data_IF_114216301710
#
_entry.id   IF_114216301710
#
_cell.length_a   1.000
_cell.length_b   1.000
_cell.length_c   1.000
_cell.angle_alpha   90.00
_cell.angle_beta   90.00
_cell.angle_gamma   90.00
#
_symmetry.space_group_name_H-M   'P 1'
#
loop_
_entity.id
_entity.type
_entity.pdbx_description
1 polymer ?
#
# COMPACT_ATOMS: atom_id res chain seq x y z
N UNK A 1 11.35 -15.83 0.60
CA UNK A 1 10.11 -16.50 1.20
C UNK A 1 10.92 -17.25 2.25
N UNK A 2 10.33 -17.34 3.25
CA UNK A 2 10.71 -18.78 4.39
C UNK A 2 10.30 -19.83 5.01
N UNK A 3 8.87 -20.13 3.98
CA UNK A 3 8.67 -21.63 3.88
C UNK A 3 7.39 -21.71 3.16
N UNK A 4 7.73 -22.57 2.07
CA UNK A 4 6.39 -23.04 1.35
C UNK A 4 5.96 -24.28 1.41
N UNK A 5 5.02 -24.73 1.81
CA UNK A 5 4.46 -26.07 1.53
C UNK A 5 2.95 -25.74 1.06
N UNK A 6 2.35 -27.34 1.17
CA UNK A 6 1.58 -27.70 0.54
C UNK A 6 0.93 -28.55 1.53
N UNK A 7 -0.86 -28.00 2.11
CA UNK A 7 -1.43 -29.10 3.22
C UNK A 7 -2.64 -28.77 2.92
N UNK A 8 -3.45 -30.21 2.69
CA UNK A 8 -4.87 -30.20 2.61
C UNK A 8 -5.29 -29.56 1.53
N UNK A 9 -4.89 -29.49 0.28
CA UNK A 9 -4.93 -28.71 -0.74
C UNK A 9 -5.49 -27.43 -1.00
N UNK A 10 -4.40 -26.76 0.15
CA UNK A 10 -3.95 -25.44 0.07
C UNK A 10 -2.63 -24.86 0.02
N UNK A 11 -2.18 -24.00 -0.54
CA UNK A 11 -0.63 -23.86 -0.56
C UNK A 11 -0.54 -22.87 0.26
N UNK A 12 0.76 -22.89 1.31
CA UNK A 12 0.71 -22.13 2.22
C UNK A 12 2.42 -21.20 1.98
N UNK A 13 2.30 -20.06 1.52
CA UNK A 13 3.77 -19.35 1.53
C UNK A 13 3.93 -18.08 2.25
N UNK A 14 4.96 -17.93 3.35
CA UNK A 14 5.82 -16.86 4.59
C UNK A 14 6.89 -16.87 4.05
N UNK A 15 6.81 -15.64 4.50
CA UNK A 15 8.20 -14.24 4.22
C UNK A 15 8.21 -13.27 5.33
N UNK A 16 9.23 -12.79 5.35
CA UNK A 16 9.73 -11.25 6.00
C UNK A 16 10.35 -10.13 4.68
N UNK A 17 9.92 -9.27 4.99
CA UNK A 17 10.64 -8.43 3.88
C UNK A 17 11.21 -7.00 5.01
N UNK A 18 11.99 -6.24 4.58
CA UNK A 18 12.26 -4.65 4.68
C UNK A 18 12.18 -3.76 3.93
N UNK A 19 11.80 -2.42 4.18
CA UNK A 19 11.62 -1.51 2.97
C UNK A 19 12.40 -0.17 4.26
N UNK A 20 12.66 0.57 2.87
CA UNK A 20 12.82 2.17 3.41
C UNK A 20 12.60 3.07 2.25
N UNK A 21 11.61 4.20 2.60
CA UNK A 21 11.20 5.34 2.44
C UNK A 21 11.38 6.12 2.36
N UNK A 22 10.60 7.27 1.70
CA UNK A 22 11.42 9.29 1.90
C UNK A 22 9.97 9.54 1.33
N UNK A 23 9.46 10.78 1.80
CA UNK A 23 8.65 11.09 1.72
C UNK A 23 8.33 12.62 1.54
N UNK A 24 7.79 13.27 1.19
CA UNK A 24 7.81 15.36 0.95
C UNK A 24 6.82 15.58 0.63
N UNK A 25 6.36 16.50 1.69
CA UNK A 25 4.83 17.07 1.10
C UNK A 25 5.09 18.36 1.28
N UNK A 26 4.65 19.61 0.52
CA UNK A 26 4.73 21.01 0.33
C UNK A 26 3.55 21.57 0.79
N UNK A 27 2.93 22.03 2.17
CA UNK A 27 2.18 22.82 2.75
C UNK A 27 1.95 24.27 2.45
N UNK A 28 1.00 24.05 1.52
CA UNK A 28 0.47 25.74 1.09
C UNK A 28 -0.36 26.54 2.19
N UNK A 29 -0.22 27.74 2.38
CA UNK A 29 -1.48 28.64 2.74
C UNK A 29 -2.77 28.98 1.45
N UNK A 30 -3.99 29.27 2.33
CA UNK A 30 -5.20 29.55 1.93
C UNK A 30 -4.81 30.71 0.43
N UNK A 31 -4.20 31.13 0.21
CA UNK A 31 -4.00 31.86 -0.68
C UNK A 31 -2.65 31.06 -1.98
N UNK A 32 -2.44 29.98 -1.76
CA UNK A 32 -1.16 29.32 -2.49
C UNK A 32 -0.01 29.42 -2.40
N UNK A 33 0.06 30.11 -1.42
CA UNK A 33 1.83 30.62 -1.29
C UNK A 33 2.18 29.14 -0.34
N UNK A 34 3.77 29.00 -0.29
CA UNK A 34 4.41 27.78 0.15
C UNK A 34 4.40 28.05 1.71
N UNK A 35 3.44 27.73 2.27
CA UNK A 35 3.78 27.57 3.69
C UNK A 35 4.53 26.70 4.48
N UNK A 36 5.17 25.74 4.43
CA UNK A 36 6.11 25.01 4.34
C UNK A 36 6.34 23.36 3.57
N UNK A 37 7.72 22.80 4.49
CA UNK A 37 7.83 21.27 3.82
C UNK A 37 7.58 20.26 5.08
N UNK A 38 6.84 19.02 5.11
CA UNK A 38 6.76 18.11 5.66
C UNK A 38 7.79 17.06 5.25
N UNK A 39 8.81 16.42 5.80
CA UNK A 39 9.56 15.41 5.50
C UNK A 39 9.37 14.28 6.17
N UNK A 40 9.25 12.86 5.83
CA UNK A 40 9.34 11.58 6.44
C UNK A 40 10.34 10.68 6.27
N UNK A 41 11.29 10.40 6.66
CA UNK A 41 12.37 9.28 6.27
C UNK A 41 11.51 8.04 7.32
N UNK A 42 11.14 6.34 6.59
CA UNK A 42 10.53 5.56 7.16
C UNK A 42 11.53 4.36 6.94
N UNK A 43 11.54 3.92 7.86
CA UNK A 43 12.43 2.25 7.66
C UNK A 43 11.21 1.39 8.44
N UNK A 44 10.68 0.20 7.63
CA UNK A 44 9.83 -0.75 7.89
C UNK A 44 10.57 -2.10 8.05
N UNK A 45 10.27 -3.31 8.83
CA UNK A 45 9.88 -4.53 9.20
C UNK A 45 8.28 -5.07 8.95
N UNK A 46 8.45 -6.37 8.02
CA UNK A 46 7.41 -7.04 7.71
C UNK A 46 7.40 -8.51 7.52
N UNK A 47 5.65 -9.23 7.92
CA UNK A 47 5.75 -10.39 7.52
C UNK A 47 4.38 -10.14 6.64
N UNK A 48 4.61 -11.53 6.27
CA UNK A 48 3.05 -12.38 4.79
C UNK A 48 3.23 -13.56 4.96
N UNK A 49 1.78 -14.01 4.86
CA UNK A 49 1.15 -15.02 4.60
C UNK A 49 0.42 -15.49 3.60
N UNK A 50 0.76 -16.05 2.66
CA UNK A 50 -0.06 -15.72 1.32
C UNK A 50 -0.91 -17.39 1.46
N UNK A 51 -2.68 -18.17 1.26
CA UNK A 51 -3.15 -18.76 1.40
C UNK A 51 -3.77 -18.92 0.36
N UNK A 52 -3.35 -20.03 -0.75
CA UNK A 52 -4.12 -20.20 -1.94
C UNK A 52 -4.96 -21.84 -1.76
N UNK A 53 -6.29 -21.72 -2.09
CA UNK A 53 -6.38 -22.94 -2.28
C UNK A 53 -6.67 -23.54 -3.63
N UNK A 54 -5.67 -24.54 -3.83
CA UNK A 54 -5.41 -25.17 -5.13
C UNK A 54 -6.36 -25.40 -6.63
N UNK A 55 -7.52 -25.87 -5.96
CA UNK A 55 -8.68 -26.31 -7.02
C UNK A 55 -9.43 -25.07 -7.08
N UNK A 56 -9.85 -24.22 -6.34
CA UNK A 56 -10.80 -23.23 -6.85
C UNK A 56 -9.82 -21.64 -6.95
N UNK A 57 -8.53 -21.74 -7.28
CA UNK A 57 -7.82 -20.61 -6.88
C UNK A 57 -7.67 -19.22 -5.92
N UNK A 58 -9.34 -19.91 -4.94
CA UNK A 58 -9.37 -18.53 -3.70
C UNK A 58 -8.11 -18.80 -3.06
N UNK A 59 -8.18 -17.25 -2.90
CA UNK A 59 -6.30 -16.69 -2.56
C UNK A 59 -6.62 -15.97 -1.28
N UNK A 60 -6.10 -15.56 0.25
CA UNK A 60 -5.84 -14.74 1.17
C UNK A 60 -4.60 -14.23 1.42
N UNK A 61 -4.64 -12.97 1.50
CA UNK A 61 -3.09 -12.53 1.94
C UNK A 61 -3.14 -12.08 3.06
N UNK A 62 -2.44 -12.07 4.56
CA UNK A 62 -2.02 -11.64 5.70
C UNK A 62 -0.87 -10.70 5.46
N UNK A 63 -1.02 -9.31 5.92
CA UNK A 63 0.54 -8.34 5.91
C UNK A 63 0.37 -8.19 7.38
N UNK A 64 1.61 -8.60 8.36
CA UNK A 64 2.12 -7.06 9.13
C UNK A 64 3.08 -6.16 9.21
N UNK A 65 3.38 -5.02 9.94
CA UNK A 65 4.08 -4.31 9.20
C UNK A 65 4.31 -2.90 10.61
N UNK A 66 5.31 -3.19 10.98
CA UNK A 66 5.94 -2.25 11.59
C UNK A 66 7.06 -0.80 11.26
N UNK A 67 6.66 0.09 11.16
CA UNK A 67 7.32 1.15 10.77
C UNK A 67 8.11 2.46 11.63
N UNK A 68 9.25 2.48 11.75
CA UNK A 68 9.75 3.41 12.46
C UNK A 68 9.74 4.94 11.47
N UNK A 69 9.41 5.92 11.79
CA UNK A 69 9.64 7.46 11.66
C UNK A 69 10.43 8.74 11.54
N UNK A 70 10.53 8.86 10.83
CA UNK A 70 11.65 10.22 11.22
C UNK A 70 11.46 11.27 10.54
N UNK A 71 10.05 12.51 10.74
CA UNK A 71 9.50 13.47 10.50
C UNK A 71 10.20 14.78 10.55
N UNK A 72 10.60 15.73 9.75
CA UNK A 72 10.82 17.24 9.80
C UNK A 72 9.77 17.54 9.26
N UNK A 73 9.27 18.94 9.97
CA UNK A 73 8.62 19.97 9.62
C UNK A 73 9.09 21.17 9.17
N UNK A 74 9.53 22.29 7.81
CA UNK A 74 10.12 23.14 7.57
C UNK A 74 9.45 24.24 7.57
N UNK A 75 9.28 25.63 8.00
CA UNK A 75 8.98 26.85 7.71
C UNK A 75 9.74 27.51 7.91
N UNK A 76 9.40 28.82 6.83
CA UNK A 76 10.34 29.77 6.72
C UNK A 76 10.89 30.25 8.69
N UNK A 77 10.27 30.36 9.49
CA UNK A 77 11.01 30.63 10.61
C UNK A 77 10.65 29.42 11.34
N UNK A 78 10.40 28.68 11.21
CA UNK A 78 10.47 27.59 12.25
C UNK A 78 11.28 25.64 11.49
N UNK A 79 12.23 24.87 12.73
CA UNK A 79 12.13 24.02 12.26
C UNK A 79 11.18 22.78 13.07
N UNK A 80 10.82 21.87 13.22
CA UNK A 80 10.25 20.80 14.04
C UNK A 80 10.52 19.21 13.63
N UNK A 81 11.18 18.62 14.69
CA UNK A 81 10.84 17.25 14.53
C UNK A 81 10.66 16.30 15.18
N UNK A 82 9.83 15.02 14.53
CA UNK A 82 9.19 14.19 15.63
C UNK A 82 9.47 12.72 14.82
N UNK A 83 9.84 11.94 15.92
CA UNK A 83 9.90 10.16 15.48
C UNK A 83 8.61 10.00 15.96
N UNK A 84 8.38 8.48 15.23
CA UNK A 84 7.03 8.14 16.04
C UNK A 84 7.10 6.57 15.06
N UNK A 85 6.42 5.44 15.69
CA UNK A 85 5.94 4.00 14.70
C UNK A 85 4.95 3.98 14.41
N UNK A 86 4.68 3.56 13.41
CA UNK A 86 3.58 2.94 12.88
C UNK A 86 3.15 1.73 12.94
N UNK A 87 2.25 1.17 12.61
CA UNK A 87 1.98 -0.49 12.60
C UNK A 87 0.52 -0.32 11.50
N UNK A 88 0.68 -1.43 10.57
CA UNK A 88 -0.57 -1.92 9.89
C UNK A 88 -0.40 -3.35 9.53
N UNK A 89 -1.92 -3.81 9.76
CA UNK A 89 -2.50 -5.37 9.54
C UNK A 89 -3.47 -5.10 8.14
N UNK A 90 -3.47 -5.95 7.28
CA UNK A 90 -3.88 -6.00 6.10
C UNK A 90 -4.28 -7.52 5.71
N UNK A 91 -5.72 -7.74 5.54
CA UNK A 91 -6.25 -9.03 4.86
C UNK A 91 -6.84 -8.97 3.63
N UNK A 92 -6.70 -9.38 2.68
CA UNK A 92 -7.17 -9.25 1.25
C UNK A 92 -7.23 -11.00 0.90
N UNK A 93 -8.70 -10.54 0.04
CA UNK A 93 -9.07 -12.34 -0.67
C UNK A 93 -9.15 -12.04 -1.79
N UNK A 94 -9.07 -13.06 -2.72
CA UNK A 94 -9.80 -12.69 -4.12
C UNK A 94 -10.17 -13.88 -4.67
N UNK A 95 -10.68 -13.97 -5.94
CA UNK A 95 -11.10 -15.56 -6.25
C UNK A 95 -11.19 -15.20 -8.08
N UNK A 96 -9.91 -16.13 -8.71
CA UNK A 96 -9.96 -15.79 -10.23
C UNK A 96 -11.15 -16.57 -11.22
N UNK A 97 -11.74 -15.86 -12.05
CA UNK A 97 -12.68 -16.49 -13.04
C UNK A 97 -11.89 -16.48 -14.23
N UNK A 98 -11.96 -17.43 -14.94
CA UNK A 98 -11.00 -17.30 -16.37
C UNK A 98 -12.87 -17.06 -17.18
N UNK A 99 -12.43 -15.69 -17.94
CA UNK A 99 -13.68 -15.26 -18.81
C UNK A 99 -13.72 -16.05 -20.22
N UNK A 100 -12.32 -15.70 -20.58
CA UNK A 100 -12.34 -16.86 -21.90
C UNK A 100 -10.79 -17.18 -21.90
N UNK A 101 -9.92 -17.93 -22.55
CA UNK A 101 -8.95 -18.25 -22.94
C UNK A 101 -7.41 -17.24 -22.29
N UNK A 102 -7.87 -16.33 -22.32
CA UNK A 102 -6.81 -15.29 -22.50
C UNK A 102 -7.37 -14.18 -21.56
N UNK A 103 -8.58 -14.18 -21.20
CA UNK A 103 -9.06 -13.29 -20.21
C UNK A 103 -9.36 -13.40 -18.83
N UNK A 104 -9.10 -12.86 -17.55
CA UNK A 104 -9.56 -13.52 -16.32
C UNK A 104 -9.96 -11.88 -15.57
N UNK A 105 -11.00 -12.25 -14.93
CA UNK A 105 -11.84 -11.20 -13.84
C UNK A 105 -11.76 -11.91 -12.41
N UNK A 106 -10.88 -10.97 -11.52
CA UNK A 106 -10.83 -11.40 -10.66
C UNK A 106 -11.76 -10.79 -8.97
N UNK A 107 -13.03 -11.56 -8.64
CA UNK A 107 -13.43 -9.98 -7.46
C UNK A 107 -12.13 -10.14 -6.38
N UNK A 108 -12.15 -8.81 -5.69
CA UNK A 108 -11.26 -8.76 -4.48
C UNK A 108 -11.94 -7.99 -3.28
N UNK A 109 -11.27 -8.25 -2.29
CA UNK A 109 -11.76 -7.44 -1.24
C UNK A 109 -10.71 -7.42 -0.18
N UNK A 110 -10.13 -6.13 0.31
CA UNK A 110 -9.42 -6.33 1.29
C UNK A 110 -9.52 -4.90 2.61
N UNK A 111 -8.84 -5.42 4.04
CA UNK A 111 -9.27 -4.74 4.70
C UNK A 111 -8.13 -4.53 5.76
N UNK A 112 -7.54 -3.28 5.50
CA UNK A 112 -6.32 -2.71 6.48
C UNK A 112 -7.28 -1.74 7.35
N UNK A 113 -5.76 -2.19 8.57
CA UNK A 113 -5.83 -1.70 9.64
C UNK A 113 -4.48 -0.94 10.21
N UNK A 114 -4.53 0.37 9.94
CA UNK A 114 -3.20 1.27 10.50
C UNK A 114 -2.90 2.29 11.66
N UNK A 115 -1.75 2.05 12.04
CA UNK A 115 -2.34 3.18 13.52
C UNK A 115 -0.49 4.00 13.54
N UNK A 116 -0.43 5.41 13.62
CA UNK A 116 0.48 5.88 14.08
C UNK A 116 0.43 6.70 15.18
N UNK A 117 1.37 6.66 16.26
CA UNK A 117 1.64 7.33 17.01
C UNK A 117 3.22 7.92 17.05
N UNK A 118 3.15 9.33 16.97
CA UNK A 118 4.52 10.46 17.19
C UNK A 118 4.80 10.87 18.59
N UNK A 119 6.04 11.09 18.92
CA UNK A 119 6.66 11.38 19.71
C UNK A 119 6.27 13.12 20.05
N UNK A 120 5.49 13.58 21.09
CA UNK A 120 5.77 14.61 21.46
C UNK A 120 6.50 15.78 20.85
N UNK A 121 6.65 17.05 20.93
CA UNK A 121 7.86 17.78 20.28
C UNK A 121 7.76 19.09 20.76
N UNK A 122 8.94 19.94 20.78
CA UNK A 122 8.88 21.32 21.35
C UNK A 122 9.54 21.77 19.86
N UNK A 123 9.29 23.30 19.81
CA UNK A 123 9.84 24.10 18.86
C UNK A 123 10.36 25.58 19.43
N UNK A 124 10.28 26.45 18.37
CA UNK A 124 10.73 28.13 19.18
C UNK A 124 9.47 28.64 19.24
N UNK A 125 8.49 28.30 18.76
CA UNK A 125 6.73 28.47 19.21
C UNK A 125 6.13 28.07 20.38
N UNK A 126 6.45 27.02 20.43
CA UNK A 126 5.85 26.36 21.26
C UNK A 126 6.24 24.75 21.74
N UNK A 127 5.20 23.98 22.28
CA UNK A 127 4.86 22.71 22.06
C UNK A 127 4.08 22.24 21.20
N UNK A 128 3.89 20.87 20.61
CA UNK A 128 3.14 20.20 19.88
C UNK A 128 3.28 18.77 20.22
N UNK A 129 1.91 18.30 20.56
CA UNK A 129 1.57 17.15 21.26
C UNK A 129 0.83 16.17 20.32
N UNK A 130 0.98 15.13 19.91
CA UNK A 130 0.33 14.07 18.99
C UNK A 130 -0.65 12.54 20.00
N UNK A 131 -1.71 12.41 19.35
CA UNK A 131 -2.75 11.46 19.81
C UNK A 131 -2.13 10.18 19.10
N UNK A 132 -2.72 9.45 19.44
CA UNK A 132 -3.11 8.09 18.85
C UNK A 132 -3.46 8.23 17.47
N UNK A 133 -3.15 7.98 15.93
CA UNK A 133 -3.62 8.25 14.83
C UNK A 133 -3.98 6.74 14.60
N UNK A 134 -5.35 6.43 14.17
CA UNK A 134 -5.53 5.06 13.57
C UNK A 134 -6.65 5.20 12.65
N UNK A 135 -6.54 4.27 11.36
CA UNK A 135 -7.27 4.49 9.90
C UNK A 135 -7.86 2.86 9.68
N UNK A 136 -9.04 2.82 9.35
CA UNK A 136 -9.43 1.47 9.25
C UNK A 136 -9.20 1.33 7.34
N UNK A 137 -9.48 0.70 6.75
CA UNK A 137 -10.14 0.67 5.20
C UNK A 137 -10.48 -0.28 4.68
N UNK A 138 -11.21 -0.60 4.50
CA UNK A 138 -12.26 -1.42 3.66
C UNK A 138 -11.94 -1.22 1.95
N UNK A 139 -11.41 -1.96 0.70
CA UNK A 139 -11.76 -1.98 -0.57
C UNK A 139 -12.21 -3.23 -0.98
N UNK A 140 -12.78 -2.51 -2.05
CA UNK A 140 -13.87 -3.67 -3.03
C UNK A 140 -13.28 -3.49 -4.13
N UNK A 141 -13.37 -4.06 -5.24
CA UNK A 141 -13.28 -4.44 -6.25
C UNK A 141 -12.94 -5.18 -7.54
N UNK A 142 -12.26 -5.95 -8.38
CA UNK A 142 -11.98 -6.63 -9.48
C UNK A 142 -11.37 -6.05 -9.75
N UNK A 143 -10.42 -7.03 -10.53
CA UNK A 143 -9.15 -7.53 -11.35
C UNK A 143 -9.57 -8.07 -13.07
N UNK A 144 -9.14 -7.31 -13.59
CA UNK A 144 -9.37 -7.67 -15.13
C UNK A 144 -8.18 -7.85 -15.93
N UNK A 145 -7.69 -8.88 -16.08
CA UNK A 145 -6.65 -8.73 -16.68
C UNK A 145 -6.42 -9.53 -17.86
N UNK A 146 -5.16 -9.85 -18.40
CA UNK A 146 -4.91 -11.24 -19.64
C UNK A 146 -4.33 -12.24 -19.00
N UNK A 147 -4.93 -12.99 -19.38
CA UNK A 147 -4.00 -14.76 -18.85
C UNK A 147 -2.99 -15.41 -19.90
N UNK A 148 -2.45 -15.03 -19.83
CA UNK A 148 -1.02 -15.79 -21.04
C UNK A 148 -0.41 -16.27 -19.37
N UNK A 149 -0.26 -18.09 -19.38
CA UNK A 149 0.61 -18.57 -18.35
C UNK A 149 1.47 -18.05 -17.36
N UNK A 150 1.18 -16.70 -16.91
CA UNK A 150 1.85 -16.12 -16.14
C UNK A 150 0.87 -15.70 -15.05
N UNK A 151 0.99 -16.36 -13.90
CA UNK A 151 0.51 -16.28 -12.59
C UNK A 151 1.14 -14.66 -12.43
N UNK A 152 -0.25 -14.44 -12.47
CA UNK A 152 -0.66 -12.91 -11.49
C UNK A 152 -0.83 -12.85 -9.74
N UNK A 153 0.59 -12.93 -9.61
CA UNK A 153 0.38 -12.89 -8.15
C UNK A 153 0.32 -11.30 -7.64
N UNK A 154 -0.43 -10.72 -6.72
CA UNK A 154 -0.01 -9.71 -6.23
C UNK A 154 0.70 -10.16 -5.32
N UNK A 155 2.13 -9.05 -5.28
CA UNK A 155 3.24 -8.97 -4.85
C UNK A 155 3.89 -10.03 -4.61
N UNK A 156 5.16 -10.09 -5.10
CA UNK A 156 6.02 -11.30 -5.12
C UNK A 156 5.66 -13.00 -4.68
N UNK A 157 4.24 -12.96 -4.95
CA UNK A 157 4.07 -14.89 -4.91
C UNK A 157 4.33 -15.53 -6.02
N UNK A 158 5.13 -16.13 -6.03
CA UNK A 158 5.39 -16.97 -7.19
C UNK A 158 4.71 -18.30 -7.04
N UNK A 159 3.56 -17.99 -7.73
CA UNK A 159 2.68 -19.08 -7.90
C UNK A 159 2.98 -19.33 -9.34
N UNK A 160 3.99 -20.89 -9.25
CA UNK A 160 3.86 -21.52 -10.74
C UNK A 160 5.15 -21.48 -11.64
N UNK A 161 6.02 -21.94 -10.70
CA UNK A 161 7.58 -22.52 -11.76
C UNK A 161 6.76 -23.83 -11.67
N UNK A 162 5.78 -24.62 -11.53
CA UNK A 162 6.07 -25.61 -11.80
C UNK A 162 5.10 -26.35 -12.80
N UNK A 163 5.16 -25.54 -13.75
CA UNK A 163 4.50 -26.67 -15.12
C UNK A 163 5.48 -26.36 -16.27
N UNK A 164 6.23 -27.30 -16.09
CA UNK A 164 7.05 -27.20 -17.46
C UNK A 164 6.45 -27.90 -18.35
N UNK A 165 6.53 -27.59 -19.47
CA UNK A 165 6.31 -27.98 -20.96
C UNK A 165 6.81 -27.22 -21.81
N UNK A 166 7.97 -27.32 -22.23
CA UNK A 166 8.96 -26.86 -23.59
C UNK A 166 8.01 -27.24 -24.40
N UNK A 167 7.81 -26.44 -25.34
CA UNK A 167 7.79 -25.84 -26.95
C UNK A 167 8.20 -24.72 -27.37
N UNK A 168 9.62 -24.59 -28.04
CA UNK A 168 10.00 -24.23 -28.94
C UNK A 168 9.34 -23.23 -30.23
N UNK A 169 8.38 -21.94 -29.46
CA UNK A 169 8.42 -20.70 -31.16
C UNK A 169 8.81 -19.98 -30.52
N UNK A 170 9.79 -18.75 -31.48
CA UNK A 170 9.58 -17.93 -31.31
C UNK A 170 9.35 -16.62 -30.28
N UNK A 171 10.62 -15.75 -29.84
CA UNK A 171 10.95 -15.35 -28.45
C UNK A 171 9.07 -14.29 -28.25
N UNK A 172 8.23 -14.80 -28.20
CA UNK A 172 8.04 -13.03 -27.93
C UNK A 172 7.58 -13.33 -26.37
N UNK A 173 7.76 -12.36 -25.50
CA UNK A 173 8.03 -11.87 -24.36
C UNK A 173 6.44 -12.02 -23.98
N UNK A 174 6.19 -12.80 -22.97
CA UNK A 174 4.26 -12.79 -22.50
C UNK A 174 4.38 -10.98 -21.86
N UNK A 175 3.57 -10.58 -22.19
CA UNK A 175 3.19 -9.52 -21.72
C UNK A 175 2.08 -9.45 -21.54
N UNK A 176 1.55 -9.06 -19.84
CA UNK A 176 0.33 -9.16 -19.05
C UNK A 176 0.29 -7.86 -18.95
N UNK A 177 -0.83 -7.49 -18.78
CA UNK A 177 -2.02 -6.19 -18.63
C UNK A 177 -3.20 -6.44 -17.50
N UNK A 178 -3.15 -5.71 -17.05
CA UNK A 178 -4.30 -5.57 -15.84
C UNK A 178 -4.61 -4.27 -15.79
N UNK A 179 -6.40 -4.35 -15.07
CA UNK A 179 -6.85 -2.76 -14.69
C UNK A 179 -7.90 -3.56 -13.59
N UNK A 180 -7.68 -2.15 -12.51
CA UNK A 180 -8.81 -2.54 -11.61
C UNK A 180 -9.26 -1.71 -10.52
N UNK A 181 -10.69 -1.25 -11.25
CA UNK A 181 -11.59 -0.61 -10.39
C UNK A 181 -11.17 -1.17 -9.44
N UNK A 182 -11.43 0.04 -8.13
CA UNK A 182 -11.51 -0.37 -6.85
C UNK A 182 -12.58 0.81 -6.24
N UNK A 183 -13.20 0.64 -4.86
CA UNK A 183 -14.37 1.59 -3.66
C UNK A 183 -13.67 1.42 -2.72
N UNK A 184 -12.88 2.58 -2.39
CA UNK A 184 -12.37 2.12 -0.69
C UNK A 184 -13.27 3.31 -0.13
N UNK A 185 -13.83 2.44 1.41
CA UNK A 185 -14.16 3.46 2.54
C UNK A 185 -13.16 2.93 3.65
N UNK A 186 -12.71 4.45 3.88
CA UNK A 186 -11.93 4.74 4.65
C UNK A 186 -13.04 5.04 6.42
N UNK A 187 -12.83 4.63 7.19
CA UNK A 187 -13.71 4.23 8.88
C UNK A 187 -12.25 5.36 10.08
N UNK A 188 -12.99 5.71 10.69
CA UNK A 188 -12.32 5.91 12.10
C UNK A 188 -11.13 6.44 11.89
N UNK A 189 -10.98 7.81 10.71
CA UNK A 189 -9.21 8.02 10.77
C UNK A 189 -9.65 9.44 11.94
N UNK A 190 -8.86 9.01 13.20
CA UNK A 190 -8.36 9.86 14.55
C UNK A 190 -6.89 10.25 14.41
N UNK A 191 -6.30 11.29 14.41
CA UNK A 191 -5.10 11.66 15.40
C UNK A 191 -5.49 12.81 15.53
N UNK A 192 -5.34 13.52 16.70
CA UNK A 192 -5.39 14.74 17.08
C UNK A 192 -4.37 15.31 17.80
N UNK A 193 -3.89 16.47 17.02
CA UNK A 193 -2.70 17.76 17.46
C UNK A 193 -3.05 18.45 18.56
N UNK A 194 -2.47 18.59 19.50
CA UNK A 194 -2.46 19.95 20.45
C UNK A 194 -1.35 20.97 20.31
N UNK A 195 -1.59 22.35 20.16
CA UNK A 195 -0.63 22.82 19.60
C UNK A 195 -0.59 23.99 21.02
N UNK A 196 0.61 24.08 21.50
CA UNK A 196 0.21 25.33 23.10
C UNK A 196 1.61 26.15 22.68
N UNK A 197 1.11 27.53 23.33
CA UNK A 197 2.38 27.97 23.84
C UNK A 197 2.74 28.06 25.15
N UNK A 198 3.93 28.06 25.71
CA UNK A 198 4.21 27.99 27.13
C UNK A 198 4.23 29.18 28.14
N UNK A 199 3.86 30.43 27.70
CA UNK A 199 3.28 31.34 27.80
C UNK A 199 1.88 31.58 28.33
N UNK A 200 1.26 30.94 27.22
CA UNK A 200 -0.32 31.67 26.95
C UNK A 200 -1.46 30.56 27.93
N UNK A 201 -0.91 29.24 28.01
CA UNK A 201 -1.59 28.51 28.65
C UNK A 201 -3.08 27.89 28.00
N UNK A 202 -2.93 28.23 26.79
CA UNK A 202 -4.30 27.91 25.44
C UNK A 202 -3.84 26.81 24.54
N UNK A 203 -4.53 25.72 24.81
CA UNK A 203 -4.34 24.93 23.99
C UNK A 203 -5.06 24.54 22.48
N UNK A 204 -4.52 24.94 21.28
CA UNK A 204 -5.31 24.52 20.28
C UNK A 204 -4.93 23.28 19.45
N UNK A 205 -6.08 22.53 19.92
CA UNK A 205 -6.46 21.01 19.30
C UNK A 205 -7.08 21.23 17.85
N UNK A 206 -7.07 20.19 16.86
CA UNK A 206 -6.62 19.67 15.49
C UNK A 206 -7.31 18.35 15.77
N UNK A 207 -8.41 17.78 15.14
CA UNK A 207 -8.96 16.83 15.05
C UNK A 207 -9.50 16.37 13.65
N UNK A 208 -8.15 15.99 12.67
CA UNK A 208 -8.59 15.78 11.05
C UNK A 208 -9.29 14.60 11.68
N UNK A 209 -10.50 14.27 10.56
CA UNK A 209 -10.84 13.42 10.15
C UNK A 209 -10.68 13.15 8.73
N UNK A 210 -10.20 12.04 8.14
CA UNK A 210 -10.00 11.55 6.95
C UNK A 210 -11.42 10.31 6.81
N UNK A 211 -12.29 9.77 7.29
CA UNK A 211 -13.35 9.42 6.95
C UNK A 211 -13.89 9.66 5.40
N UNK A 212 -14.30 8.72 5.14
CA UNK A 212 -14.59 9.25 3.48
C UNK A 212 -14.79 7.88 2.61
N UNK A 213 -15.05 8.37 1.23
CA UNK A 213 -15.22 7.14 0.10
C UNK A 213 -14.22 7.66 -1.12
N UNK A 214 -13.45 6.96 -1.59
CA UNK A 214 -13.12 6.94 -2.57
C UNK A 214 -13.00 6.38 -3.88
N UNK A 215 -13.27 6.66 -5.04
CA UNK A 215 -12.81 5.71 -6.22
C UNK A 215 -11.56 5.04 -6.68
N UNK A 216 -11.13 4.41 -6.80
CA UNK A 216 -9.25 3.88 -7.26
C UNK A 216 -9.67 2.97 -8.70
N UNK A 217 -8.56 3.75 -9.68
CA UNK A 217 -8.23 2.84 -10.39
C UNK A 217 -7.20 2.71 -11.05
N UNK A 218 -6.38 1.56 -11.09
CA UNK A 218 -5.12 0.54 -10.99
C UNK A 218 -4.91 0.23 -12.76
N UNK A 219 -3.94 0.46 -13.41
CA UNK A 219 -3.56 -0.60 -14.50
C UNK A 219 -2.02 -0.20 -14.46
N UNK A 220 -1.86 -2.08 -15.07
CA UNK A 220 -0.58 -2.59 -15.01
C UNK A 220 -0.25 -3.61 -16.29
N UNK A 221 1.25 -3.15 -16.16
CA UNK A 221 1.54 -4.22 -16.88
C UNK A 221 3.12 -5.10 -16.75
N UNK A 222 2.83 -6.25 -16.74
CA UNK A 222 4.01 -7.22 -16.21
C UNK A 222 5.06 -7.93 -18.03
N UNK A 223 6.23 -7.72 -17.53
CA UNK A 223 6.76 -8.43 -19.06
C UNK A 223 8.05 -9.50 -18.50
N UNK A 224 7.75 -10.78 -18.85
CA UNK A 224 8.58 -11.79 -18.47
C UNK A 224 10.12 -11.53 -19.24
N UNK A 225 11.36 -11.02 -18.78
CA UNK A 225 12.36 -10.38 -20.10
C UNK A 225 13.03 -11.51 -19.42
N UNK A 226 13.65 -12.54 -19.00
CA UNK A 226 13.96 -13.51 -18.73
C UNK A 226 13.25 -14.95 -17.50
N UNK A 227 13.57 -15.78 -17.68
CA UNK A 227 13.38 -17.35 -17.20
C UNK A 227 12.90 -17.09 -15.57
N UNK A 228 13.99 -15.69 -15.24
CA UNK A 228 13.77 -15.76 -13.86
C UNK A 228 13.95 -14.33 -13.23
N UNK A 229 13.40 -13.07 -14.45
CA UNK A 229 13.35 -12.17 -14.58
C UNK A 229 11.96 -11.24 -14.97
N UNK A 230 11.17 -10.77 -13.99
CA UNK A 230 10.04 -10.01 -14.64
C UNK A 230 10.18 -8.89 -13.82
N UNK A 231 9.60 -7.92 -15.24
CA UNK A 231 9.74 -6.05 -14.65
C UNK A 231 8.11 -6.11 -14.82
N UNK A 232 7.96 -4.93 -13.84
CA UNK A 232 6.17 -4.21 -13.49
C UNK A 232 6.43 -2.97 -13.99
N UNK A 233 5.25 -2.63 -14.55
CA UNK A 233 5.01 -1.23 -14.30
C UNK A 233 3.50 -1.11 -14.09
N UNK A 234 3.04 -0.29 -13.29
CA UNK A 234 1.80 0.01 -12.86
C UNK A 234 1.67 1.73 -12.72
N UNK A 235 0.31 2.09 -12.56
CA UNK A 235 -0.13 3.55 -12.39
C UNK A 235 -1.73 3.28 -12.10
N UNK A 236 -1.68 4.17 -10.92
CA UNK A 236 -3.61 4.42 -10.03
C UNK A 236 -3.81 5.73 -10.08
N UNK A 237 -5.08 5.75 -9.95
CA UNK A 237 -5.16 7.13 -10.07
C UNK A 237 -6.89 7.36 -9.04
N UNK A 238 -6.63 7.64 -7.44
CA UNK A 238 -7.96 8.15 -6.55
C UNK A 238 -8.67 9.32 -6.87
N UNK A 239 -9.86 9.08 -6.86
CA UNK A 239 -10.32 10.17 -6.69
C UNK A 239 -11.62 10.04 -5.28
N UNK A 240 -11.60 11.14 -4.97
CA UNK A 240 -12.84 11.51 -3.54
C UNK A 240 -13.84 11.87 -3.89
N UNK A 241 -14.82 10.43 -3.42
CA UNK A 241 -16.10 10.95 -4.15
C UNK A 241 -17.28 11.32 -2.63
N UNK A 242 -16.69 11.29 -1.57
CA UNK A 242 -17.28 11.71 -0.04
C UNK A 242 -16.78 11.89 0.47
N UNK A 243 -16.96 12.73 1.32
CA UNK A 243 -15.81 13.12 2.86
C UNK A 243 -14.95 13.14 3.02
N UNK A 244 -13.73 13.33 3.80
CA UNK A 244 -12.64 13.48 3.62
C UNK A 244 -11.31 12.34 3.22
N UNK A 245 -11.72 11.76 2.17
CA UNK A 245 -11.20 10.92 1.25
C UNK A 245 -9.35 11.36 0.64
N UNK A 246 -8.78 10.11 0.13
CA UNK A 246 -7.59 10.46 -0.63
C UNK A 246 -7.54 11.09 -1.93
N UNK A 247 -7.31 11.91 -2.62
CA UNK A 247 -7.47 12.32 -3.63
C UNK A 247 -5.73 12.32 -4.52
N UNK A 248 -5.28 11.36 -5.53
CA UNK A 248 -4.18 11.84 -6.28
C UNK A 248 -3.76 10.48 -7.23
N UNK A 249 -2.52 10.62 -7.70
CA UNK A 249 -1.91 9.94 -8.60
C UNK A 249 -0.71 8.80 -7.58
N UNK A 250 -0.51 7.73 -8.15
CA UNK A 250 0.53 7.10 -7.84
C UNK A 250 1.32 6.21 -8.94
N UNK A 251 2.54 6.03 -9.26
CA UNK A 251 3.30 4.77 -9.64
C UNK A 251 4.31 4.27 -8.96
N UNK A 252 3.93 3.07 -9.56
CA UNK A 252 5.12 2.07 -9.20
C UNK A 252 5.98 1.23 -10.62
N UNK A 253 7.41 1.27 -10.23
CA UNK A 253 7.81 0.01 -10.84
C UNK A 253 8.80 -1.42 -10.36
N UNK A 254 8.72 -2.38 -10.94
CA UNK A 254 9.06 -3.26 -9.88
C UNK A 254 9.75 -4.28 -10.77
N UNK A 255 11.27 -4.97 -10.38
CA UNK A 255 11.82 -6.25 -10.76
C UNK A 255 11.88 -7.08 -9.86
N UNK A 256 11.49 -8.34 -10.33
CA UNK A 256 11.59 -9.74 -9.47
C UNK A 256 12.38 -10.44 -10.43
N UNK A 257 13.74 -10.91 -9.13
CA UNK A 257 14.63 -11.99 -9.91
C UNK A 257 14.30 -13.38 -9.03
N UNK A 258 13.94 -14.41 -9.70
CA UNK A 258 14.24 -15.68 -8.58
C UNK A 258 15.37 -16.12 -9.07
N UNK A 259 15.89 -16.63 -8.04
CA UNK A 259 17.52 -17.28 -7.56
C UNK A 259 17.24 -19.07 -7.62
#
# INVERSE_FOLDING_TARGET
DLLRTEVAGMSLTTGVYGAAGHSSVDVKDDDGSRAGTVRDDAGSLGGFLNLVHTSSGLWADIVAQGTRHSMKASSDNNDFRARGWGWLGSLETGLPFSITDNLMLEPQLQYTWQGLSLDDGQDNAGYVKFGHGSAQHVRAGFRLGSHNDMNFGKGTSSRDTLRGSAKHSVRELPVNWWVQPSVIRTFSSRGDMSMGTAAAGSNMTFSPSRNGTSLDLQAGLEARVRENITLGVQAGYAHSVSGNSAEGYNGQATLNVTF
#
